data_IF_847145720119
#
_entry.id   IF_847145720119
#
_cell.length_a   1.000
_cell.length_b   1.000
_cell.length_c   1.000
_cell.angle_alpha   90.00
_cell.angle_beta   90.00
_cell.angle_gamma   90.00
#
_symmetry.space_group_name_H-M   'P 1'
#
loop_
_entity.id
_entity.type
_entity.pdbx_description
1 polymer ?
#
# COMPACT_ATOMS: atom_id res chain seq x y z
N UNK A 1 -45.79 29.42 -65.76
CA UNK A 1 -44.87 28.53 -65.24
C UNK A 1 -44.97 28.49 -63.60
N UNK A 2 -45.45 26.94 -63.26
CA UNK A 2 -45.94 26.69 -61.96
C UNK A 2 -44.43 25.84 -61.15
N UNK A 3 -43.97 25.97 -60.29
CA UNK A 3 -43.19 25.75 -59.69
C UNK A 3 -43.41 24.85 -58.50
N UNK A 4 -44.04 23.69 -58.70
CA UNK A 4 -44.64 22.59 -57.45
C UNK A 4 -42.99 22.51 -56.38
N UNK A 5 -43.08 23.07 -55.09
CA UNK A 5 -41.69 22.48 -54.28
C UNK A 5 -42.61 21.48 -53.18
N UNK A 6 -41.85 20.02 -53.57
CA UNK A 6 -42.43 19.05 -52.61
C UNK A 6 -41.24 19.50 -51.33
N UNK A 7 -42.27 19.45 -50.23
CA UNK A 7 -41.93 19.96 -48.69
C UNK A 7 -41.66 18.00 -48.35
N UNK A 8 -40.31 18.22 -47.91
CA UNK A 8 -39.43 17.31 -47.77
C UNK A 8 -39.48 16.89 -46.38
N UNK A 9 -40.87 16.06 -45.63
CA UNK A 9 -41.34 15.99 -44.17
C UNK A 9 -39.85 15.15 -43.14
N UNK A 10 -39.35 15.86 -42.07
CA UNK A 10 -38.64 15.08 -41.83
C UNK A 10 -38.62 13.72 -41.03
N UNK A 11 -38.30 12.75 -41.51
CA UNK A 11 -38.28 11.41 -41.18
C UNK A 11 -37.81 11.15 -39.52
N UNK A 12 -38.27 11.11 -38.86
CA UNK A 12 -38.59 11.05 -37.21
C UNK A 12 -37.66 9.49 -37.28
N UNK A 13 -36.54 9.06 -37.20
CA UNK A 13 -35.69 7.84 -36.82
C UNK A 13 -36.09 7.64 -35.77
N UNK A 14 -37.11 6.47 -35.22
CA UNK A 14 -36.93 5.66 -34.27
C UNK A 14 -36.12 4.70 -33.93
N UNK A 15 -35.14 4.98 -33.03
CA UNK A 15 -34.29 3.73 -32.98
C UNK A 15 -35.29 2.79 -32.76
N UNK A 16 -34.66 1.16 -33.31
CA UNK A 16 -35.78 -0.21 -33.05
C UNK A 16 -35.46 -0.65 -31.98
N UNK A 17 -36.08 -1.16 -31.22
CA UNK A 17 -35.93 -2.00 -29.99
C UNK A 17 -34.94 -2.77 -30.01
N UNK A 18 -34.75 -3.53 -31.36
CA UNK A 18 -33.68 -4.29 -31.73
C UNK A 18 -32.54 -3.68 -31.30
N UNK A 19 -32.00 -2.47 -31.83
CA UNK A 19 -30.75 -1.34 -31.52
C UNK A 19 -30.39 -1.11 -30.13
N UNK A 20 -31.65 -1.02 -29.31
CA UNK A 20 -32.02 -0.82 -27.88
C UNK A 20 -31.45 -2.26 -27.14
N UNK A 21 -31.81 -3.48 -27.55
CA UNK A 21 -31.53 -4.43 -27.11
C UNK A 21 -30.20 -5.05 -27.28
N UNK A 22 -29.63 -5.41 -28.73
CA UNK A 22 -27.90 -4.75 -28.96
C UNK A 22 -27.07 -4.48 -27.86
N UNK A 23 -27.10 -2.96 -28.02
CA UNK A 23 -26.58 -2.26 -27.20
C UNK A 23 -26.18 -2.81 -25.87
N UNK A 24 -27.23 -2.87 -25.09
CA UNK A 24 -27.53 -3.36 -23.97
C UNK A 24 -26.72 -4.53 -23.47
N UNK A 25 -26.84 -5.34 -24.69
CA UNK A 25 -26.20 -7.10 -24.77
C UNK A 25 -24.60 -7.09 -25.01
N UNK A 26 -24.15 -6.17 -25.73
CA UNK A 26 -22.91 -6.01 -25.65
C UNK A 26 -22.40 -4.64 -24.27
N UNK A 27 -23.03 -3.95 -23.98
CA UNK A 27 -22.43 -3.20 -22.63
C UNK A 27 -22.05 -4.46 -21.08
N UNK A 28 -23.41 -5.31 -21.26
CA UNK A 28 -23.45 -6.53 -20.46
C UNK A 28 -21.85 -7.29 -20.48
N UNK A 29 -22.11 -7.67 -21.99
CA UNK A 29 -20.50 -8.62 -22.23
C UNK A 29 -19.58 -7.98 -21.66
N UNK A 30 -19.46 -6.64 -22.33
CA UNK A 30 -18.22 -5.25 -21.79
C UNK A 30 -18.09 -5.60 -20.88
N UNK A 31 -18.66 -5.59 -19.52
CA UNK A 31 -19.01 -5.27 -17.81
C UNK A 31 -18.36 -7.03 -17.21
N UNK A 32 -19.28 -7.81 -18.13
CA UNK A 32 -18.65 -9.47 -17.80
C UNK A 32 -17.14 -9.87 -17.79
N UNK A 33 -16.60 -9.25 -18.97
CA UNK A 33 -15.10 -8.98 -19.35
C UNK A 33 -14.75 -8.65 -17.84
N UNK A 34 -14.68 -7.15 -18.29
CA UNK A 34 -14.28 -6.35 -17.44
C UNK A 34 -14.22 -7.00 -15.81
N UNK A 35 -14.63 -7.37 -15.45
CA UNK A 35 -14.73 -8.64 -13.75
C UNK A 35 -13.94 -9.34 -14.06
N UNK A 36 -14.50 -10.25 -15.23
CA UNK A 36 -12.85 -11.56 -15.71
C UNK A 36 -11.83 -10.85 -15.32
N UNK A 37 -11.58 -9.82 -16.52
CA UNK A 37 -10.37 -9.37 -16.35
C UNK A 37 -9.65 -8.89 -15.08
N UNK A 38 -10.50 -8.16 -14.35
CA UNK A 38 -10.07 -7.54 -12.79
C UNK A 38 -10.06 -8.71 -12.17
N UNK A 39 -10.45 -9.92 -12.45
CA UNK A 39 -10.27 -10.91 -11.01
C UNK A 39 -8.85 -11.60 -11.27
N UNK A 40 -8.68 -12.00 -12.61
CA UNK A 40 -7.14 -12.74 -13.01
C UNK A 40 -6.19 -11.61 -12.79
N UNK A 41 -6.44 -10.02 -13.25
CA UNK A 41 -5.36 -9.22 -12.27
C UNK A 41 -4.99 -9.54 -11.14
N UNK A 42 -5.75 -9.43 -10.25
CA UNK A 42 -5.65 -9.21 -8.76
C UNK A 42 -5.36 -10.56 -8.17
N UNK A 43 -5.87 -12.03 -8.90
CA UNK A 43 -5.20 -13.60 -8.86
C UNK A 43 -3.84 -13.08 -8.90
N UNK A 44 -3.41 -12.63 -9.98
CA UNK A 44 -2.00 -12.65 -10.42
C UNK A 44 -1.11 -11.72 -9.58
N UNK A 45 -1.46 -10.47 -9.14
CA UNK A 45 -0.94 -9.81 -8.16
C UNK A 45 -0.38 -10.59 -6.84
N UNK A 46 -1.60 -11.03 -6.23
CA UNK A 46 -1.59 -12.58 -5.15
C UNK A 46 -0.73 -13.21 -4.77
N UNK A 47 -0.25 -13.68 -6.37
CA UNK A 47 0.41 -14.98 -6.86
C UNK A 47 2.08 -13.97 -6.62
N UNK A 48 2.05 -13.50 -7.37
CA UNK A 48 3.04 -12.19 -7.70
C UNK A 48 3.48 -11.99 -6.20
N UNK A 49 3.04 -11.06 -5.18
CA UNK A 49 3.22 -11.22 -3.86
C UNK A 49 3.53 -12.31 -2.80
N UNK A 50 2.86 -13.24 -3.41
CA UNK A 50 3.16 -14.78 -2.52
C UNK A 50 4.72 -15.15 -2.82
N UNK A 51 5.09 -15.24 -4.05
CA UNK A 51 6.18 -14.98 -4.20
C UNK A 51 7.46 -14.30 -3.40
N UNK A 52 7.31 -13.08 -3.35
CA UNK A 52 7.86 -11.63 -3.10
C UNK A 52 7.99 -11.60 -1.54
N UNK A 53 6.93 -11.93 -1.12
CA UNK A 53 6.71 -12.04 0.56
C UNK A 53 6.07 -12.68 1.42
N UNK A 54 6.11 -14.06 0.50
CA UNK A 54 5.51 -15.25 1.49
C UNK A 54 4.09 -15.16 1.86
N UNK A 55 3.61 -16.36 2.50
CA UNK A 55 2.40 -16.39 3.22
C UNK A 55 3.37 -16.61 5.26
N UNK A 56 3.02 -15.67 6.01
CA UNK A 56 2.58 -14.21 6.26
C UNK A 56 3.62 -13.82 5.40
N UNK A 57 2.84 -12.19 4.89
CA UNK A 57 3.78 -10.98 4.62
C UNK A 57 4.91 -10.77 4.98
N UNK A 58 6.01 -11.32 4.60
CA UNK A 58 7.29 -10.55 5.45
C UNK A 58 8.07 -10.03 4.52
N UNK A 59 8.72 -9.09 5.32
CA UNK A 59 9.90 -8.19 4.53
C UNK A 59 10.92 -7.83 5.67
N UNK A 60 12.48 -7.99 5.16
CA UNK A 60 13.55 -8.05 5.91
C UNK A 60 14.06 -6.78 5.00
N UNK A 61 14.49 -5.49 6.08
CA UNK A 61 15.87 -4.57 5.75
C UNK A 61 16.87 -4.82 6.39
N UNK A 62 18.21 -4.34 6.40
CA UNK A 62 19.07 -3.76 7.32
C UNK A 62 19.97 -2.65 6.57
N UNK A 63 20.40 -2.11 7.92
CA UNK A 63 21.00 -1.22 8.29
C UNK A 63 21.50 -0.75 9.44
N UNK A 64 21.72 0.91 9.51
CA UNK A 64 22.19 1.02 10.83
C UNK A 64 21.24 2.18 11.13
N UNK A 65 20.98 2.15 12.43
CA UNK A 65 19.65 3.36 12.77
C UNK A 65 20.82 3.92 13.81
N UNK A 66 21.89 3.86 13.91
CA UNK A 66 22.50 4.43 15.49
C UNK A 66 22.73 3.64 16.97
N UNK A 67 21.56 2.59 16.62
CA UNK A 67 21.21 1.87 17.72
C UNK A 67 23.02 1.63 18.63
N UNK A 68 23.10 1.42 19.69
CA UNK A 68 24.32 1.33 20.95
C UNK A 68 24.69 -0.50 20.33
N UNK A 69 24.24 -1.22 19.73
CA UNK A 69 24.77 -2.59 19.54
C UNK A 69 25.11 -2.75 18.12
N UNK A 70 25.09 -1.14 17.37
CA UNK A 70 25.80 -1.26 15.81
C UNK A 70 26.94 -0.82 15.99
N UNK A 71 27.88 -0.12 17.08
CA UNK A 71 29.03 0.28 17.85
C UNK A 71 30.47 -0.95 17.36
N UNK A 72 29.65 -2.27 17.27
CA UNK A 72 30.60 -3.57 17.01
C UNK A 72 30.87 -3.60 15.47
N UNK A 73 30.34 -1.81 14.98
CA UNK A 73 30.22 -2.43 13.29
C UNK A 73 29.54 -3.19 12.26
N UNK A 74 28.54 -4.04 13.02
CA UNK A 74 27.85 -4.73 12.47
C UNK A 74 26.00 -3.65 12.08
N UNK A 75 25.67 -4.02 11.15
CA UNK A 75 24.05 -3.19 10.62
C UNK A 75 23.28 -4.12 11.62
N UNK A 76 22.24 -3.27 11.94
CA UNK A 76 20.73 -3.94 12.59
C UNK A 76 20.34 -4.66 11.60
N UNK A 77 19.49 -5.81 11.77
CA UNK A 77 18.50 -6.34 11.04
C UNK A 77 17.11 -6.23 11.73
N UNK A 78 16.09 -5.63 10.34
CA UNK A 78 14.70 -5.54 10.82
C UNK A 78 13.97 -6.59 10.53
N UNK A 79 13.22 -6.76 10.48
CA UNK A 79 11.99 -8.02 10.28
C UNK A 79 10.56 -7.07 10.46
N UNK A 80 9.64 -6.91 9.32
CA UNK A 80 8.17 -6.46 9.75
C UNK A 80 7.33 -8.04 8.92
N UNK A 81 6.26 -8.32 9.42
CA UNK A 81 5.33 -9.37 9.16
C UNK A 81 3.92 -8.91 9.55
N UNK A 82 2.90 -9.02 8.43
CA UNK A 82 1.71 -9.10 8.59
C UNK A 82 0.84 -10.21 8.93
N UNK A 83 0.92 -10.70 10.64
CA UNK A 83 0.47 -11.55 10.67
C UNK A 83 -1.41 -11.74 11.21
N UNK A 84 -1.66 -12.58 10.04
CA UNK A 84 -3.26 -12.25 10.06
C UNK A 84 -3.85 -10.77 10.43
N UNK A 85 -3.40 -10.15 9.50
CA UNK A 85 -3.96 -8.25 9.95
C UNK A 85 -3.29 -7.82 11.62
N UNK A 86 -2.26 -8.53 12.14
CA UNK A 86 -1.53 -7.88 13.06
C UNK A 86 -0.31 -7.54 12.22
N UNK A 87 0.13 -6.03 12.57
CA UNK A 87 1.43 -5.96 11.91
C UNK A 87 2.68 -6.28 13.30
N UNK A 88 3.81 -6.60 13.25
CA UNK A 88 4.63 -7.50 14.04
C UNK A 88 5.87 -6.73 13.50
N UNK A 89 6.65 -5.80 14.21
CA UNK A 89 8.59 -5.80 13.79
C UNK A 89 9.11 -6.50 14.80
N UNK A 90 10.13 -6.91 14.02
CA UNK A 90 11.11 -7.44 14.85
C UNK A 90 12.61 -6.67 14.04
N UNK A 91 13.31 -6.42 15.21
CA UNK A 91 15.16 -6.05 15.10
C UNK A 91 15.72 -6.38 16.19
N UNK A 92 16.95 -6.67 15.21
CA UNK A 92 18.04 -7.24 15.97
C UNK A 92 19.20 -6.16 15.82
N UNK A 93 19.25 -5.54 16.82
CA UNK A 93 20.56 -4.20 17.01
C UNK A 93 22.04 -5.02 16.49
N UNK A 94 22.55 -4.32 15.81
CA UNK A 94 23.89 -5.09 14.87
C UNK A 94 23.84 -6.66 14.63
N UNK A 95 22.67 -7.02 14.46
CA UNK A 95 22.65 -8.26 14.09
C UNK A 95 22.54 -9.29 14.97
N UNK A 96 22.98 -9.08 16.60
CA UNK A 96 23.27 -9.90 17.83
C UNK A 96 21.55 -10.39 18.25
N UNK A 97 21.28 -11.19 18.13
CA UNK A 97 20.24 -11.85 18.87
C UNK A 97 19.71 -11.62 20.14
N UNK A 98 20.55 -11.55 21.19
CA UNK A 98 20.66 -11.02 22.64
C UNK A 98 19.76 -9.87 22.68
N UNK A 99 20.00 -8.77 21.83
CA UNK A 99 19.22 -7.50 21.87
C UNK A 99 18.10 -7.82 20.81
N UNK A 100 17.13 -8.91 20.88
CA UNK A 100 15.85 -8.89 20.02
C UNK A 100 15.20 -7.13 20.63
N UNK A 101 14.33 -6.77 19.98
CA UNK A 101 12.98 -6.11 20.35
C UNK A 101 12.39 -6.12 19.28
N UNK A 102 10.86 -6.37 19.97
CA UNK A 102 9.59 -6.68 19.16
C UNK A 102 8.83 -6.00 19.71
N UNK A 103 8.10 -5.36 18.54
CA UNK A 103 6.73 -4.68 18.97
C UNK A 103 5.57 -5.37 18.09
N UNK A 104 4.36 -4.50 18.34
CA UNK A 104 3.01 -5.01 17.82
C UNK A 104 2.95 -3.68 17.08
N UNK A 105 2.99 -3.59 15.20
CA UNK A 105 2.17 -2.14 14.73
C UNK A 105 0.77 -2.25 14.79
N UNK A 106 0.36 -1.50 13.99
CA UNK A 106 -0.99 -1.04 13.64
C UNK A 106 -2.06 -2.28 13.28
N UNK A 107 -3.03 -2.47 13.75
CA UNK A 107 -3.70 -3.80 13.22
C UNK A 107 -4.56 -3.07 11.83
N UNK A 108 -4.67 -3.79 10.69
CA UNK A 108 -4.95 -3.45 9.41
C UNK A 108 -6.90 -3.93 9.32
N UNK A 109 -7.54 -3.02 9.01
CA UNK A 109 -9.07 -3.20 8.79
C UNK A 109 -9.64 -3.12 7.63
N UNK A 110 -9.59 -4.44 6.98
CA UNK A 110 -10.50 -4.06 5.76
C UNK A 110 -10.60 -5.74 5.37
N UNK A 111 -11.02 -5.68 3.68
CA UNK A 111 -10.52 -6.91 3.63
C UNK A 111 -9.62 -7.13 2.41
N UNK A 112 -9.02 -8.54 2.75
CA UNK A 112 -7.75 -8.75 2.68
C UNK A 112 -6.53 -8.30 2.83
N UNK A 113 -7.10 -7.95 4.03
CA UNK A 113 -5.41 -7.26 4.73
C UNK A 113 -4.59 -7.77 5.31
N UNK A 114 -5.18 -9.48 5.57
CA UNK A 114 -4.02 -10.40 5.29
C UNK A 114 -2.72 -10.83 4.60
N UNK A 115 -3.38 -10.23 3.46
CA UNK A 115 -2.17 -10.15 2.37
C UNK A 115 -1.52 -9.16 2.33
N UNK A 116 -1.86 -7.83 2.98
CA UNK A 116 -0.87 -6.55 2.71
C UNK A 116 0.56 -7.01 3.20
N UNK A 117 1.22 -6.03 2.34
CA UNK A 117 2.77 -6.03 2.40
C UNK A 117 3.01 -5.18 3.62
N UNK A 118 3.96 -5.04 4.60
CA UNK A 118 4.50 -4.50 5.14
C UNK A 118 5.78 -3.81 5.08
N UNK A 119 6.13 -2.66 4.36
CA UNK A 119 7.48 -2.60 4.46
C UNK A 119 8.34 -1.61 5.07
N UNK A 120 9.24 -2.00 4.87
CA UNK A 120 10.28 -1.34 6.23
C UNK A 120 11.38 -0.18 5.20
N UNK A 121 11.60 0.95 5.90
CA UNK A 121 12.43 1.79 5.80
C UNK A 121 13.23 2.59 7.20
N UNK A 122 14.54 3.39 6.41
CA UNK A 122 15.04 3.77 7.54
C UNK A 122 15.54 4.98 7.12
N UNK A 123 15.64 6.21 7.62
CA UNK A 123 14.89 7.68 7.13
C UNK A 123 15.07 8.61 8.62
N UNK A 124 16.13 9.69 8.66
CA UNK A 124 16.13 10.56 9.35
C UNK A 124 14.44 11.02 9.56
N UNK A 125 13.74 11.00 10.33
CA UNK A 125 12.99 11.62 9.70
C UNK A 125 12.34 13.06 10.59
N UNK A 126 12.65 13.41 11.65
CA UNK A 126 12.66 14.37 12.40
C UNK A 126 13.93 15.23 12.65
N UNK A 127 15.03 14.86 12.38
CA UNK A 127 16.43 15.83 11.83
C UNK A 127 17.59 15.91 12.69
N UNK A 128 17.34 14.77 13.89
CA UNK A 128 18.45 14.62 15.06
C UNK A 128 19.74 13.78 14.21
N UNK A 129 19.39 13.42 13.23
CA UNK A 129 20.93 12.58 12.30
C UNK A 129 20.85 11.04 12.86
N UNK A 130 19.66 10.52 13.71
CA UNK A 130 19.50 8.98 14.08
C UNK A 130 18.61 9.02 12.69
N UNK A 131 18.44 7.78 12.08
CA UNK A 131 17.74 6.83 11.70
C UNK A 131 16.28 6.36 12.36
N UNK A 132 15.43 6.89 11.92
CA UNK A 132 13.94 6.71 12.17
C UNK A 132 13.19 5.66 11.39
N UNK A 133 12.45 4.52 11.90
CA UNK A 133 11.87 3.50 11.61
C UNK A 133 10.73 4.15 10.66
N UNK A 134 10.72 4.13 9.17
CA UNK A 134 9.43 4.22 8.17
C UNK A 134 8.57 2.69 7.99
N UNK A 135 7.53 2.27 8.44
CA UNK A 135 6.85 1.74 8.31
C UNK A 135 5.41 1.67 7.45
N UNK A 136 5.10 1.38 5.91
CA UNK A 136 4.73 1.79 4.89
C UNK A 136 4.10 0.09 4.62
N UNK A 137 2.58 0.77 4.84
CA UNK A 137 1.36 0.07 4.77
C UNK A 137 0.57 0.48 3.58
N UNK A 138 0.13 -0.49 2.56
CA UNK A 138 -0.68 0.16 2.15
C UNK A 138 -0.86 1.69 1.09
N UNK A 139 0.55 2.01 0.92
CA UNK A 139 1.02 3.28 0.34
C UNK A 139 0.77 4.66 1.86
N UNK A 140 0.45 4.13 2.63
CA UNK A 140 0.49 4.83 3.95
C UNK A 140 1.67 4.73 4.32
N UNK A 141 1.80 5.44 5.44
CA UNK A 141 3.59 5.69 6.33
C UNK A 141 3.26 5.79 7.69
N UNK A 142 3.54 5.14 8.35
CA UNK A 142 3.74 5.12 9.91
C UNK A 142 5.35 5.48 10.04
N UNK A 143 5.40 6.50 10.96
CA UNK A 143 6.76 6.40 11.34
C UNK A 143 7.04 6.31 13.18
N UNK A 144 8.05 5.23 13.13
CA UNK A 144 8.55 5.06 14.72
C UNK A 144 9.93 6.09 14.86
N UNK A 145 10.25 6.85 15.42
CA UNK A 145 11.36 7.49 15.84
C UNK A 145 12.02 6.82 16.96
N UNK A 146 13.49 7.01 16.66
CA UNK A 146 14.52 6.38 17.34
C UNK A 146 14.96 7.12 18.68
N UNK A 147 14.52 6.60 19.97
CA UNK A 147 14.42 7.46 21.10
C UNK A 147 15.33 5.95 22.14
N UNK A 148 16.34 7.06 22.54
CA UNK A 148 16.58 5.88 23.89
C UNK A 148 17.01 4.57 23.31
N UNK A 149 17.46 4.26 22.22
CA UNK A 149 17.69 3.17 21.46
C UNK A 149 16.37 2.11 21.10
N UNK A 150 15.23 2.47 21.06
CA UNK A 150 14.68 1.95 20.49
C UNK A 150 13.60 2.80 19.90
N UNK A 151 12.79 2.12 19.24
CA UNK A 151 11.42 2.43 18.11
C UNK A 151 10.61 3.00 18.54
N UNK A 152 9.92 4.16 18.91
CA UNK A 152 8.39 4.19 19.45
C UNK A 152 7.50 5.25 18.39
N UNK A 153 6.30 5.43 18.68
CA UNK A 153 5.53 6.16 17.55
C UNK A 153 5.89 7.42 18.84
N UNK A 154 5.60 8.56 17.79
CA UNK A 154 6.18 10.13 18.17
C UNK A 154 4.83 10.48 19.16
N UNK A 155 5.12 11.60 20.31
CA UNK A 155 4.52 11.78 21.09
C UNK A 155 3.47 13.03 20.64
N UNK A 156 2.45 13.81 21.02
CA UNK A 156 1.80 14.96 20.04
C UNK A 156 2.65 16.04 19.50
N UNK A 157 3.61 15.91 20.21
CA UNK A 157 4.63 17.54 20.10
C UNK A 157 5.34 17.04 19.39
N UNK A 158 5.75 16.07 19.14
CA UNK A 158 7.08 15.23 17.96
C UNK A 158 5.94 15.17 16.32
N UNK A 159 4.33 14.74 16.66
CA UNK A 159 3.38 14.81 15.62
C UNK A 159 3.17 16.06 14.94
N UNK A 160 3.10 17.06 15.76
CA UNK A 160 3.07 18.31 15.04
C UNK A 160 4.61 19.10 14.40
N UNK A 161 5.87 18.63 14.38
CA UNK A 161 7.10 18.72 14.28
C UNK A 161 7.09 18.23 12.47
N UNK A 162 6.70 16.39 12.68
CA UNK A 162 6.97 15.58 11.93
C UNK A 162 5.78 16.54 10.64
N UNK A 163 4.89 16.54 11.37
CA UNK A 163 3.60 17.37 10.22
C UNK A 163 4.37 18.51 9.05
N UNK A 164 4.96 19.39 10.05
CA UNK A 164 5.36 20.78 9.57
C UNK A 164 6.53 20.38 8.23
N UNK A 165 7.37 18.99 8.93
CA UNK A 165 8.79 18.93 7.81
C UNK A 165 8.27 18.23 6.79
N UNK A 166 6.99 17.62 6.64
CA UNK A 166 6.31 16.73 5.53
C UNK A 166 5.64 18.02 4.35
N UNK A 167 5.32 18.97 5.11
CA UNK A 167 4.82 19.81 4.34
C UNK A 167 5.81 20.71 3.38
N UNK A 168 7.45 20.73 3.63
CA UNK A 168 7.91 21.51 2.83
C UNK A 168 8.67 21.30 1.85
#
# INVERSE_FOLDING_TARGET
>A
MATTSRVLSPTRRSVGVYTIVRWLVTATVIVAIAIIVSVVIDFGRIVLDDWRYGRPRTTHLTGYAGLAAERTGHPSHFIAMNLDRQTVIVVLPGGDPTYVQTWQGPYLFGLHEDLTPVVLSLADADGDGLADLVVTIHNEQVVYLNRDGTFRLPNPEEWHRLAQERSK
#
